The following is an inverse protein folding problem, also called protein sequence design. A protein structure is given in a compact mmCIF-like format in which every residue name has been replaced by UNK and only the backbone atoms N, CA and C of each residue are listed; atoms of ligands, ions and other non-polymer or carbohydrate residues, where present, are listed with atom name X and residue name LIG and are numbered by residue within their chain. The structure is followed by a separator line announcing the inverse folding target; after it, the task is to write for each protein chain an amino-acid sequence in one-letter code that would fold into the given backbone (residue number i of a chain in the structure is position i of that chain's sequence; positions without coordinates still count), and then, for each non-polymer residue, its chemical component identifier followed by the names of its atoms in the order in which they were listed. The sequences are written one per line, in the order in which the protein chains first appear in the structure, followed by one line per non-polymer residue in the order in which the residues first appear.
data_IF_167681638340
#
_entry.id   IF_167681638340
#
_cell.length_a   1.000
_cell.length_b   1.000
_cell.length_c   1.000
_cell.angle_alpha   90.00
_cell.angle_beta   90.00
_cell.angle_gamma   90.00
#
_symmetry.space_group_name_H-M   'P 1'
#
loop_
_entity.id
_entity.type
_entity.pdbx_description
1 polymer ?
#
# COMPACT_ATOMS: atom_id res chain seq x y z
N UNK A 1 19.15 17.33 10.89
CA UNK A 1 19.75 16.56 10.60
C UNK A 1 20.20 15.68 12.29
N UNK A 2 20.33 14.03 11.86
CA UNK A 2 20.14 13.72 13.19
C UNK A 2 21.63 13.08 12.94
N UNK A 3 22.31 13.15 14.37
CA UNK A 3 23.57 12.42 14.66
C UNK A 3 23.55 11.40 15.06
N UNK A 4 24.52 10.44 15.34
CA UNK A 4 25.04 8.75 15.64
C UNK A 4 24.35 7.94 16.39
N UNK A 5 23.17 8.80 17.10
CA UNK A 5 21.93 8.14 17.94
C UNK A 5 20.49 7.95 17.59
N UNK A 6 21.04 8.18 16.25
CA UNK A 6 19.48 8.06 15.36
C UNK A 6 18.60 6.32 15.78
N UNK A 7 17.16 6.78 15.35
CA UNK A 7 16.70 5.62 15.91
C UNK A 7 17.06 4.73 14.45
N UNK A 8 17.09 2.82 14.54
CA UNK A 8 17.11 2.26 13.01
C UNK A 8 15.94 2.39 12.40
N UNK A 9 16.00 3.02 11.01
CA UNK A 9 14.82 3.04 9.97
C UNK A 9 13.90 2.32 9.97
N UNK A 10 14.44 1.05 9.67
CA UNK A 10 13.58 -0.09 9.49
C UNK A 10 13.63 -0.98 10.71
N UNK A 11 13.22 -0.17 12.25
CA UNK A 11 12.35 -0.98 13.71
C UNK A 11 11.23 -1.08 13.10
N UNK A 12 10.99 -2.09 13.77
CA UNK A 12 9.63 -2.64 14.14
C UNK A 12 9.06 -1.65 14.87
N UNK A 13 7.52 -0.97 14.04
CA UNK A 13 6.97 -0.30 15.36
C UNK A 13 5.71 -0.84 15.38
N UNK A 14 5.29 -1.04 16.78
CA UNK A 14 4.35 -1.32 17.06
C UNK A 14 2.89 -0.45 16.85
N UNK A 15 1.74 -1.00 15.93
CA UNK A 15 0.25 -0.67 15.69
C UNK A 15 -0.58 -0.66 16.90
N UNK A 16 -1.31 1.12 17.09
CA UNK A 16 -2.22 0.91 18.60
C UNK A 16 -3.73 0.93 17.34
N UNK A 17 -3.83 -0.20 17.53
CA UNK A 17 -5.75 -0.53 17.26
C UNK A 17 -6.46 -1.30 18.21
N UNK A 18 -8.01 -0.94 18.33
CA UNK A 18 -8.89 -1.69 19.20
C UNK A 18 -9.14 -2.55 18.99
N UNK A 19 -9.57 -3.59 20.10
CA UNK A 19 -9.01 -5.35 20.18
C UNK A 19 -10.35 -5.80 19.22
N UNK A 20 -11.52 -5.23 18.77
CA UNK A 20 -12.19 -5.69 17.84
C UNK A 20 -11.44 -5.44 16.25
N UNK A 21 -11.16 -4.77 16.16
CA UNK A 21 -10.01 -4.37 14.83
C UNK A 21 -8.84 -5.33 14.86
N UNK A 22 -8.16 -5.50 15.61
CA UNK A 22 -7.00 -6.57 15.88
C UNK A 22 -7.25 -7.85 15.79
N UNK A 23 -8.56 -8.76 16.46
CA UNK A 23 -9.47 -9.60 15.72
C UNK A 23 -9.40 -9.41 14.29
N UNK A 24 -10.30 -8.83 13.55
CA UNK A 24 -10.88 -8.34 12.49
C UNK A 24 -9.33 -8.60 11.24
N UNK A 25 -8.43 -8.03 11.47
CA UNK A 25 -7.88 -7.71 10.55
C UNK A 25 -6.81 -8.95 10.46
N UNK A 26 -6.47 -9.37 12.04
CA UNK A 26 -5.49 -10.91 12.13
C UNK A 26 -6.52 -12.11 11.36
N UNK A 27 -7.51 -12.24 11.67
CA UNK A 27 -8.53 -13.15 11.15
C UNK A 27 -8.49 -12.84 9.85
N UNK A 28 -8.47 -12.00 8.89
CA UNK A 28 -8.41 -11.43 7.51
C UNK A 28 -6.78 -11.56 7.08
N UNK A 29 -5.91 -11.48 7.85
CA UNK A 29 -4.44 -11.79 7.07
C UNK A 29 -4.21 -12.74 7.41
N UNK A 30 -4.54 -13.63 8.46
CA UNK A 30 -4.74 -15.01 8.28
C UNK A 30 -5.46 -15.82 7.28
N UNK A 31 -6.45 -15.50 6.25
CA UNK A 31 -7.12 -16.00 4.84
C UNK A 31 -5.73 -16.02 4.05
N UNK A 32 -5.42 -17.24 3.31
CA UNK A 32 -4.86 -17.56 2.17
C UNK A 32 -4.54 -16.16 1.07
N UNK A 33 -3.99 -15.58 1.28
CA UNK A 33 -3.43 -14.72 0.19
C UNK A 33 -4.06 -13.68 0.15
N UNK A 34 -4.52 -12.66 1.64
CA UNK A 34 -4.44 -11.05 2.11
C UNK A 34 -3.44 -10.97 2.69
N UNK A 35 -2.92 -9.89 2.43
CA UNK A 35 -2.23 -9.17 3.21
C UNK A 35 -2.19 -7.80 3.67
N UNK A 36 -1.77 -7.33 4.91
CA UNK A 36 -1.95 -6.13 5.26
C UNK A 36 -1.08 -4.84 4.79
N UNK A 37 -1.58 -3.90 3.65
CA UNK A 37 -0.55 -2.94 3.10
C UNK A 37 -0.82 -1.57 3.60
N UNK A 38 0.36 -0.73 3.67
CA UNK A 38 0.02 0.73 4.31
C UNK A 38 -0.28 1.67 3.27
N UNK A 39 -1.47 2.56 3.32
CA UNK A 39 -1.68 3.16 2.02
C UNK A 39 -0.87 4.46 2.32
N UNK A 40 -1.34 5.45 3.12
CA UNK A 40 -1.00 6.56 3.57
C UNK A 40 -0.30 6.78 5.58
N UNK A 41 0.60 7.54 5.40
CA UNK A 41 0.88 8.41 6.84
C UNK A 41 -0.04 9.48 7.07
N UNK A 42 -0.58 9.89 7.64
CA UNK A 42 -1.49 11.30 7.80
C UNK A 42 -1.25 11.86 9.30
N UNK A 43 -1.13 13.20 9.74
CA UNK A 43 -1.55 13.61 10.82
C UNK A 43 -2.98 13.87 10.83
N UNK A 44 -3.36 13.56 12.31
CA UNK A 44 -4.51 13.81 12.83
C UNK A 44 -5.03 15.47 13.53
N UNK A 45 -6.09 15.95 13.80
CA UNK A 45 -6.31 17.45 14.35
C UNK A 45 -5.33 16.99 15.64
N UNK A 46 -4.94 16.10 16.33
CA UNK A 46 -3.98 16.05 17.44
C UNK A 46 -2.42 16.37 17.51
N UNK A 47 -2.53 16.44 16.03
CA UNK A 47 -1.24 16.00 15.41
C UNK A 47 -0.07 15.08 15.61
N UNK A 48 -1.09 13.98 15.72
CA UNK A 48 -0.51 12.20 15.82
C UNK A 48 -0.63 12.38 14.58
N UNK A 49 0.69 10.87 14.16
CA UNK A 49 0.89 10.60 12.71
C UNK A 49 -0.36 9.34 13.05
N UNK A 50 -1.45 9.34 11.72
CA UNK A 50 -1.74 7.65 12.00
C UNK A 50 -1.42 7.03 10.63
N UNK A 51 -1.29 5.58 10.65
CA UNK A 51 -1.32 4.82 9.46
C UNK A 51 -2.79 4.32 8.80
N UNK A 52 -3.04 4.80 7.93
CA UNK A 52 -4.31 4.06 6.89
C UNK A 52 -4.07 2.77 6.37
N UNK A 53 -4.20 1.59 6.40
CA UNK A 53 -3.67 0.17 5.98
C UNK A 53 -5.21 -0.27 5.56
N UNK A 54 -4.50 -0.89 4.77
CA UNK A 54 -5.89 -2.01 3.78
C UNK A 54 -5.33 -3.63 3.48
N UNK A 55 -6.65 -4.34 3.32
CA UNK A 55 -6.04 -5.77 3.00
C UNK A 55 -6.38 -5.68 1.44
N UNK A 56 -4.91 -6.57 0.78
CA UNK A 56 -4.80 -6.39 -0.45
C UNK A 56 -4.73 -7.83 -0.59
N UNK A 57 -5.19 -8.20 -1.73
CA UNK A 57 -4.80 -9.74 -2.43
C UNK A 57 -4.13 -9.50 -3.73
N UNK A 58 -2.70 -10.10 -3.78
CA UNK A 58 -1.88 -10.45 -4.43
C UNK A 58 -2.49 -11.17 -5.48
N UNK A 59 -2.55 -10.15 -7.26
CA UNK A 59 -3.01 -10.41 -8.68
C UNK A 59 -2.11 -11.57 -8.87
N UNK A 60 -2.74 -12.59 -9.29
CA UNK A 60 -1.89 -13.78 -10.47
C UNK A 60 -1.10 -13.49 -11.14
N UNK A 61 -0.63 -14.05 -11.44
CA UNK A 61 0.80 -13.80 -12.39
C UNK A 61 -0.07 -13.91 -14.10
N UNK A 62 -1.35 -14.93 -14.54
CA UNK A 62 -1.73 -14.23 -15.96
C UNK A 62 -2.48 -13.24 -15.70
N UNK A 63 -3.49 -12.39 -14.58
CA UNK A 63 -3.71 -11.13 -14.49
C UNK A 63 -2.98 -9.62 -14.78
N UNK A 64 -1.57 -10.15 -14.13
CA UNK A 64 -0.22 -9.27 -14.33
C UNK A 64 0.00 -8.51 -15.85
N UNK A 65 -0.18 -10.21 -16.57
CA UNK A 65 0.43 -10.08 -18.07
C UNK A 65 -0.95 -9.77 -18.84
N UNK A 66 -1.99 -9.70 -18.59
CA UNK A 66 -2.96 -8.99 -19.18
C UNK A 66 -3.02 -7.22 -19.25
N UNK A 67 -2.48 -6.96 -17.66
CA UNK A 67 -3.10 -5.57 -16.78
C UNK A 67 -1.87 -5.30 -17.59
N UNK A 68 -0.52 -5.46 -17.91
CA UNK A 68 0.46 -5.33 -18.60
C UNK A 68 0.24 -4.29 -19.63
N UNK A 69 -0.10 -5.42 -21.01
CA UNK A 69 -0.71 -5.29 -21.90
C UNK A 69 -1.60 -3.61 -22.16
N UNK A 70 -2.93 -4.01 -21.19
CA UNK A 70 -3.71 -3.02 -21.39
C UNK A 70 -3.10 -1.45 -21.28
N UNK A 71 -1.95 -1.20 -20.30
CA UNK A 71 -1.49 -0.10 -19.72
C UNK A 71 -0.42 0.17 -20.59
N UNK A 72 0.21 -0.76 -21.54
CA UNK A 72 1.27 -0.09 -22.27
C UNK A 72 0.30 0.04 -23.73
N UNK A 73 -0.71 -0.71 -23.87
CA UNK A 73 -1.31 0.05 -25.21
C UNK A 73 -1.95 1.47 -24.65
N UNK A 74 -2.61 1.70 -23.51
CA UNK A 74 -2.87 2.82 -23.67
C UNK A 74 -2.16 4.00 -23.62
N UNK A 75 -0.69 3.45 -22.82
CA UNK A 75 0.33 4.50 -23.15
C UNK A 75 0.40 5.39 -24.65
N UNK A 76 0.48 3.76 -25.14
CA UNK A 76 0.99 4.40 -26.92
C UNK A 76 0.06 5.63 -27.18
N UNK A 77 -1.61 4.62 -27.11
CA UNK A 77 -2.67 5.52 -27.40
C UNK A 77 -2.62 6.84 -27.24
N UNK A 78 -2.40 7.01 -26.16
CA UNK A 78 -1.96 8.96 -25.38
C UNK A 78 -1.03 9.20 -26.62
N UNK A 79 0.33 8.66 -26.77
CA UNK A 79 1.52 9.01 -26.98
C UNK A 79 0.91 9.69 -28.79
N UNK A 80 0.04 8.61 -29.49
CA UNK A 80 -0.53 9.06 -30.63
C UNK A 80 -1.44 9.76 -30.82
N UNK A 81 -2.38 9.85 -29.77
CA UNK A 81 -3.04 11.27 -29.85
C UNK A 81 -2.62 12.53 -29.57
N UNK A 82 -1.54 12.94 -29.06
CA UNK A 82 -0.97 13.51 -28.57
C UNK A 82 0.59 14.08 -30.07
N UNK A 83 0.84 13.09 -30.92
CA UNK A 83 1.57 13.51 -31.96
C UNK A 83 0.93 13.97 -33.36
N UNK A 84 -0.48 13.71 -33.10
CA UNK A 84 -1.74 13.98 -34.19
C UNK A 84 -2.34 15.33 -33.96
N UNK A 85 -2.22 15.99 -32.85
CA UNK A 85 -2.79 16.89 -32.85
C UNK A 85 -1.85 18.54 -32.59
#
# INVERSE_FOLDING_TARGET
HGNRANHEPKRPRKLLLHKKQINHVGSAAARKGYTLIPLRLYFNEKNKVKLALALGKGKKLHDKRETQKTRDWQRQKQRLMRDKG
#
